data_IF_794260105223
#
_entry.id   IF_794260105223
#
_cell.length_a   1.000
_cell.length_b   1.000
_cell.length_c   1.000
_cell.angle_alpha   90.00
_cell.angle_beta   90.00
_cell.angle_gamma   90.00
#
_symmetry.space_group_name_H-M   'P 1'
#
loop_
_entity.id
_entity.type
_entity.pdbx_description
1 polymer ?
#
# COMPACT_ATOMS: atom_id res chain seq x y z
N UNK A 1 18.25 -4.58 22.73
CA UNK A 1 18.19 -5.41 22.19
C UNK A 1 16.83 -4.54 21.04
N UNK A 2 17.20 -3.33 21.07
CA UNK A 2 16.23 -2.09 20.20
C UNK A 2 16.31 -1.84 19.06
N UNK A 3 17.87 -2.04 18.28
CA UNK A 3 17.53 -1.66 16.94
C UNK A 3 16.66 -2.55 15.78
N UNK A 4 16.31 -3.90 16.18
CA UNK A 4 15.51 -4.64 15.19
C UNK A 4 14.23 -4.11 15.08
N UNK A 5 13.57 -3.41 16.02
CA UNK A 5 12.49 -3.56 16.34
C UNK A 5 12.25 -1.89 15.60
N UNK A 6 12.36 -1.10 15.21
CA UNK A 6 12.41 0.28 15.04
C UNK A 6 12.47 -0.11 13.26
N UNK A 7 13.66 -0.96 12.86
CA UNK A 7 14.23 -1.13 11.18
C UNK A 7 12.69 -1.66 10.98
N UNK A 8 12.00 -2.39 11.75
CA UNK A 8 11.01 -3.65 10.96
C UNK A 8 9.74 -2.03 10.88
N UNK A 9 9.42 -1.73 11.91
CA UNK A 9 8.43 -0.41 11.64
C UNK A 9 8.86 0.92 10.67
N UNK A 10 9.69 1.11 10.01
CA UNK A 10 10.00 1.94 9.47
C UNK A 10 9.98 1.73 8.46
N UNK A 11 10.43 -0.14 7.95
CA UNK A 11 10.27 -0.42 6.37
C UNK A 11 8.50 -0.69 6.14
N UNK A 12 7.55 -0.89 7.30
CA UNK A 12 6.37 -0.57 6.83
C UNK A 12 5.84 0.11 6.53
N UNK A 13 5.98 1.42 7.05
CA UNK A 13 5.69 2.87 6.84
C UNK A 13 6.13 3.61 5.06
N UNK A 14 7.51 2.91 5.13
CA UNK A 14 8.66 3.11 3.40
C UNK A 14 7.48 2.52 2.37
N UNK A 15 7.15 0.90 2.60
CA UNK A 15 6.00 0.44 2.04
C UNK A 15 4.22 1.01 1.94
N UNK A 16 3.84 1.63 2.89
CA UNK A 16 2.92 2.33 2.68
C UNK A 16 2.96 3.26 2.07
N UNK A 17 4.05 4.16 1.95
CA UNK A 17 4.53 5.18 0.99
C UNK A 17 4.64 4.74 -0.46
N UNK A 18 5.17 3.57 -1.08
CA UNK A 18 5.57 3.17 -1.66
C UNK A 18 4.02 2.75 -2.38
N UNK A 19 2.92 1.67 -1.80
CA UNK A 19 1.48 1.83 -2.10
C UNK A 19 0.71 2.74 -2.37
N UNK A 20 1.03 3.67 -1.43
CA UNK A 20 -0.03 5.03 -1.57
C UNK A 20 0.11 5.44 -3.13
N UNK A 21 1.80 5.86 -3.84
CA UNK A 21 1.96 6.28 -5.10
C UNK A 21 1.60 5.10 -5.96
N UNK A 22 1.95 4.06 -5.67
CA UNK A 22 1.08 3.05 -7.01
C UNK A 22 -0.58 3.32 -6.88
N UNK A 23 -1.57 3.72 -5.96
CA UNK A 23 -2.59 4.26 -5.73
C UNK A 23 -2.87 5.38 -6.78
N UNK A 24 -2.08 6.82 -6.37
CA UNK A 24 -2.14 7.96 -7.02
C UNK A 24 -1.73 7.39 -8.16
N UNK A 25 -0.75 7.11 -8.91
CA UNK A 25 -0.38 6.28 -10.66
C UNK A 25 -1.56 5.40 -11.33
N UNK A 26 -2.39 4.80 -10.42
CA UNK A 26 -2.77 4.15 -10.60
C UNK A 26 -4.05 4.79 -11.23
N UNK A 27 -4.67 5.91 -10.69
CA UNK A 27 -5.64 6.93 -10.41
C UNK A 27 -5.64 8.07 -11.51
N UNK A 28 -3.97 8.55 -11.57
CA UNK A 28 -3.89 9.16 -12.41
C UNK A 28 -3.89 8.32 -14.44
N UNK A 29 -4.09 7.18 -14.08
CA UNK A 29 -3.98 6.13 -15.71
C UNK A 29 -5.36 6.07 -15.82
N UNK A 30 -6.25 6.30 -14.56
CA UNK A 30 -7.79 5.94 -15.00
C UNK A 30 -8.37 7.37 -15.87
N UNK A 31 -7.62 8.48 -15.45
CA UNK A 31 -8.17 9.84 -15.91
C UNK A 31 -8.25 9.71 -17.28
N UNK A 32 -6.95 9.02 -17.75
CA UNK A 32 -6.36 9.03 -19.25
C UNK A 32 -7.16 7.38 -20.24
N UNK A 33 -7.82 7.02 -19.63
CA UNK A 33 -8.24 5.99 -20.18
C UNK A 33 -8.85 5.58 -21.14
N UNK A 34 -8.63 5.03 -21.90
CA UNK A 34 -9.43 5.58 -23.39
C UNK A 34 -10.57 3.97 -23.66
N UNK A 35 -9.61 3.24 -22.93
CA UNK A 35 -11.08 1.83 -23.53
C UNK A 35 -11.30 1.10 -21.97
N UNK A 36 -11.86 0.15 -22.31
CA UNK A 36 -12.32 -0.69 -21.04
C UNK A 36 -11.69 -1.39 -20.94
N UNK A 37 -10.93 -2.30 -21.62
CA UNK A 37 -9.50 -3.07 -21.28
C UNK A 37 -8.56 -2.43 -20.57
N UNK A 38 -8.33 -1.15 -20.95
CA UNK A 38 -7.63 -0.39 -19.89
C UNK A 38 -8.12 -0.03 -18.68
N UNK A 39 -9.58 0.51 -18.42
CA UNK A 39 -9.98 0.50 -16.99
C UNK A 39 -9.93 -0.52 -16.21
N UNK A 40 -10.17 -2.08 -16.68
CA UNK A 40 -10.28 -2.95 -16.07
C UNK A 40 -8.88 -3.13 -15.38
N UNK A 41 -8.24 -3.19 -16.48
CA UNK A 41 -7.00 -3.58 -15.64
C UNK A 41 -6.07 -2.41 -14.78
N UNK A 42 -6.36 -1.26 -15.02
CA UNK A 42 -6.19 0.07 -14.09
C UNK A 42 -7.32 -0.51 -12.61
N UNK A 43 -8.53 -0.84 -12.62
CA UNK A 43 -9.16 -1.17 -11.21
C UNK A 43 -8.33 -2.35 -10.73
N UNK A 44 -7.91 -3.05 -12.01
CA UNK A 44 -7.47 -4.31 -10.80
C UNK A 44 -5.72 -3.73 -10.13
N UNK A 45 -5.47 -2.75 -10.56
CA UNK A 45 -4.07 -2.54 -9.94
C UNK A 45 -4.65 -1.50 -9.06
N UNK A 46 -5.58 -1.05 -8.54
CA UNK A 46 -6.11 -0.25 -7.24
C UNK A 46 -6.07 -1.07 -6.58
N UNK A 47 -7.52 -2.19 -6.92
CA UNK A 47 -7.55 -3.44 -6.06
C UNK A 47 -6.77 -3.68 -5.35
N UNK A 48 -5.44 -3.90 -5.67
CA UNK A 48 -3.96 -4.95 -5.66
C UNK A 48 -3.48 -3.61 -4.40
N UNK A 49 -3.82 -2.71 -4.77
CA UNK A 49 -3.16 -1.58 -3.87
C UNK A 49 -3.41 -1.49 -2.70
N UNK A 50 -5.03 -1.61 -2.61
CA UNK A 50 -5.65 -1.37 -1.44
C UNK A 50 -5.80 -2.58 -0.73
N UNK A 51 -5.43 -3.72 -1.06
CA UNK A 51 -4.95 -4.48 -0.61
C UNK A 51 -3.97 -5.00 -0.06
N UNK A 52 -2.58 -4.24 -0.04
CA UNK A 52 -1.96 -4.24 0.11
C UNK A 52 -1.50 -3.13 1.42
N UNK A 53 -2.33 -2.01 1.24
CA UNK A 53 -2.70 -0.74 2.27
C UNK A 53 -3.21 -1.52 3.31
N UNK A 54 -4.25 -2.27 2.75
CA UNK A 54 -5.06 -2.98 4.45
C UNK A 54 -3.75 -4.32 5.07
N UNK A 55 -3.32 -4.76 4.21
CA UNK A 55 -2.22 -5.70 4.95
C UNK A 55 -0.78 -5.06 5.79
N UNK A 56 -0.52 -4.01 5.10
CA UNK A 56 0.13 -2.92 5.84
C UNK A 56 -0.27 -2.15 7.11
N UNK A 57 -1.22 -1.68 7.06
CA UNK A 57 -2.02 -1.45 7.96
C UNK A 57 -2.53 -2.24 9.27
N UNK A 58 -3.23 -3.52 8.92
CA UNK A 58 -3.00 -4.72 9.86
C UNK A 58 -1.65 -5.26 10.87
N UNK A 59 -0.31 -4.94 10.11
CA UNK A 59 0.90 -5.14 10.31
C UNK A 59 1.30 -4.42 11.27
N UNK A 60 1.47 -2.98 11.01
CA UNK A 60 1.64 -1.68 11.93
C UNK A 60 0.67 -1.96 13.10
N UNK A 61 -0.77 -2.24 13.34
CA UNK A 61 -1.34 -2.78 14.28
C UNK A 61 -0.89 -3.71 15.05
N UNK A 62 -0.81 -4.32 14.61
CA UNK A 62 0.09 -5.80 15.53
C UNK A 62 1.42 -5.67 16.16
N UNK A 63 2.15 -4.86 15.22
CA UNK A 63 3.30 -4.16 15.98
C UNK A 63 3.00 -3.09 17.20
N UNK A 64 1.96 -1.88 17.41
CA UNK A 64 1.34 -1.50 17.87
C UNK A 64 1.01 -2.25 19.57
N UNK A 65 0.57 -3.33 19.28
CA UNK A 65 -0.13 -4.21 20.55
C UNK A 65 0.77 -5.19 21.20
N UNK A 66 1.88 -5.83 20.37
CA UNK A 66 2.44 -6.82 21.04
C UNK A 66 3.77 -5.68 21.41
N UNK A 67 4.21 -4.44 21.70
CA UNK A 67 4.82 -3.77 22.57
C UNK A 67 3.79 -2.92 23.49
N UNK A 68 2.49 -3.21 23.74
CA UNK A 68 2.33 -2.71 25.07
C UNK A 68 2.15 -3.68 26.39
#
# INVERSE_FOLDING_TARGET
MDNQVEGAKDELYKQLKEVREEWKLACNQFEYATNNKMIDTIIGRMNRAEQQYAKILRALENERINKS
#
